data_IF_613589729178
#
_entry.id   IF_613589729178
#
_cell.length_a   1.000
_cell.length_b   1.000
_cell.length_c   1.000
_cell.angle_alpha   90.00
_cell.angle_beta   90.00
_cell.angle_gamma   90.00
#
_symmetry.space_group_name_H-M   'P 1'
#
loop_
_entity.id
_entity.type
_entity.pdbx_description
1 polymer ?
#
# COMPACT_ATOMS: atom_id res chain seq x y z
N UNK A 1 -9.57 21.48 7.66
CA UNK A 1 -9.26 20.52 6.86
C UNK A 1 -9.74 19.33 8.56
N UNK A 2 -10.18 19.88 9.37
CA UNK A 2 -10.79 19.33 10.20
C UNK A 2 -11.81 18.14 10.73
N UNK A 3 -11.32 16.87 10.92
CA UNK A 3 -12.50 15.30 10.65
C UNK A 3 -12.33 14.83 9.58
N UNK A 4 -11.36 15.59 8.92
CA UNK A 4 -11.21 14.51 7.10
C UNK A 4 -10.13 13.83 8.09
N UNK A 5 -10.61 12.59 7.00
CA UNK A 5 -9.79 11.03 7.45
C UNK A 5 -8.93 11.08 5.91
N UNK A 6 -7.69 10.46 5.87
CA UNK A 6 -6.47 10.48 4.81
C UNK A 6 -6.48 8.72 5.11
N UNK A 7 -6.73 8.06 4.18
CA UNK A 7 -6.38 6.78 4.08
C UNK A 7 -5.44 6.20 3.11
N UNK A 8 -4.25 6.15 3.38
CA UNK A 8 -2.72 5.83 2.64
C UNK A 8 -3.07 4.29 2.51
N UNK A 9 -2.59 3.88 0.98
CA UNK A 9 -1.79 2.45 1.06
C UNK A 9 -0.34 2.72 1.75
N UNK A 10 0.28 1.43 1.74
CA UNK A 10 1.48 1.19 2.44
C UNK A 10 2.59 1.48 1.73
N UNK A 11 2.50 0.27 0.59
CA UNK A 11 3.67 -0.50 -0.36
C UNK A 11 3.67 0.57 -1.41
N UNK A 12 4.98 1.38 -1.47
CA UNK A 12 4.54 2.34 -2.84
C UNK A 12 4.29 3.84 -2.79
N UNK A 13 3.13 3.89 -1.76
CA UNK A 13 2.70 4.97 -1.19
C UNK A 13 3.60 5.53 -0.09
N UNK A 14 3.38 4.83 1.24
CA UNK A 14 3.82 5.38 2.26
C UNK A 14 5.49 5.14 2.26
N UNK A 15 5.67 4.04 1.97
CA UNK A 15 7.39 3.22 2.22
C UNK A 15 7.26 2.34 1.18
N UNK A 16 8.57 2.72 0.56
CA UNK A 16 9.63 2.18 -0.67
C UNK A 16 9.90 1.20 -0.28
N UNK A 17 9.13 -0.04 -0.67
CA UNK A 17 9.46 -1.29 0.12
C UNK A 17 9.80 -2.48 -0.70
N UNK A 18 9.96 -1.78 -1.96
CA UNK A 18 10.26 -2.50 -2.98
C UNK A 18 11.53 -3.83 -2.93
N UNK A 19 12.95 -3.00 -2.37
CA UNK A 19 14.04 -3.58 -1.96
C UNK A 19 14.10 -4.52 -1.11
N UNK A 20 13.09 -4.85 0.07
CA UNK A 20 12.96 -5.83 0.62
C UNK A 20 12.52 -7.35 -0.05
N UNK A 21 10.86 -6.93 -0.16
CA UNK A 21 9.94 -7.55 -0.79
C UNK A 21 10.52 -8.01 -1.87
N UNK A 22 11.39 -7.48 -2.65
CA UNK A 22 12.85 -8.33 -4.26
C UNK A 22 13.05 -9.04 -3.87
N UNK A 23 13.84 -8.94 -2.64
CA UNK A 23 15.08 -9.69 -2.18
C UNK A 23 14.47 -10.72 -1.63
N UNK A 24 13.52 -10.75 -0.73
CA UNK A 24 12.70 -11.38 0.03
C UNK A 24 11.94 -12.84 -1.32
N UNK A 25 11.46 -12.26 -2.15
CA UNK A 25 11.36 -12.62 -3.36
C UNK A 25 12.11 -13.77 -3.68
N UNK A 26 13.28 -12.82 -4.42
CA UNK A 26 14.71 -13.63 -4.61
C UNK A 26 15.27 -14.62 -3.92
N UNK A 27 15.17 -14.76 -2.71
CA UNK A 27 15.84 -15.46 -1.60
C UNK A 27 14.72 -16.67 -1.31
N UNK A 28 13.54 -16.70 -1.42
CA UNK A 28 12.79 -17.81 -1.86
C UNK A 28 13.13 -18.86 -2.51
N UNK A 29 12.97 -18.05 -3.68
CA UNK A 29 13.11 -18.31 -5.27
C UNK A 29 14.89 -19.31 -5.44
N UNK A 30 15.83 -18.76 -4.68
CA UNK A 30 17.05 -19.44 -4.35
C UNK A 30 17.16 -20.36 -3.68
N UNK A 31 15.99 -20.94 -2.64
CA UNK A 31 16.12 -22.31 -2.23
C UNK A 31 15.67 -23.41 -2.80
N UNK A 32 14.37 -22.65 -3.86
CA UNK A 32 14.25 -23.64 -5.01
C UNK A 32 14.69 -23.75 -6.02
N UNK A 33 15.65 -23.09 -5.95
CA UNK A 33 17.26 -23.49 -7.09
C UNK A 33 16.62 -22.53 -8.64
N UNK A 34 15.40 -21.74 -8.09
CA UNK A 34 15.08 -21.05 -9.46
C UNK A 34 15.82 -19.62 -9.48
N UNK A 35 16.10 -19.01 -10.87
CA UNK A 35 17.20 -17.55 -10.76
C UNK A 35 16.22 -16.45 -10.47
N UNK A 36 16.82 -15.51 -10.04
CA UNK A 36 16.41 -13.91 -9.30
C UNK A 36 15.53 -13.43 -10.33
N UNK A 37 14.38 -12.92 -9.83
CA UNK A 37 13.90 -12.27 -10.76
C UNK A 37 14.37 -10.75 -10.81
N UNK A 38 14.56 -10.30 -11.74
CA UNK A 38 15.28 -8.84 -12.01
C UNK A 38 14.27 -7.89 -11.36
N UNK A 39 15.46 -6.59 -10.78
CA UNK A 39 14.45 -5.53 -10.39
C UNK A 39 13.42 -5.26 -10.72
N UNK A 40 13.40 -4.54 -11.84
CA UNK A 40 12.62 -4.12 -12.69
C UNK A 40 11.20 -5.01 -12.55
N UNK A 41 11.36 -6.12 -13.05
CA UNK A 41 10.30 -7.14 -13.18
C UNK A 41 9.65 -7.03 -12.19
N UNK A 42 10.38 -7.45 -11.17
CA UNK A 42 9.97 -8.02 -9.29
C UNK A 42 9.31 -6.59 -9.62
N UNK A 43 9.72 -5.44 -9.09
CA UNK A 43 8.53 -4.11 -8.71
C UNK A 43 7.35 -4.17 -9.48
N UNK A 44 6.78 -4.59 -10.46
CA UNK A 44 5.88 -4.97 -11.08
C UNK A 44 4.52 -5.69 -10.70
N UNK A 45 5.45 -6.39 -9.92
CA UNK A 45 5.10 -7.58 -8.95
C UNK A 45 4.32 -6.97 -7.62
N UNK A 46 4.21 -5.95 -7.31
CA UNK A 46 4.06 -5.59 -5.96
C UNK A 46 2.49 -4.84 -5.89
N UNK A 47 2.01 -4.30 -5.08
CA UNK A 47 0.53 -4.02 -4.94
C UNK A 47 -0.60 -4.77 -4.71
N UNK A 48 -0.31 -6.27 -5.68
CA UNK A 48 -1.67 -7.26 -5.14
C UNK A 48 -1.40 -8.23 -3.90
N UNK A 49 -0.33 -7.71 -2.87
CA UNK A 49 -0.15 -9.07 -1.81
C UNK A 49 0.71 -10.03 -1.92
N UNK A 50 1.35 -10.10 -1.10
CA UNK A 50 2.73 -11.08 -1.22
C UNK A 50 2.32 -12.19 -1.57
N UNK A 51 1.32 -13.39 -1.38
CA UNK A 51 0.75 -14.24 -2.36
C UNK A 51 0.88 -14.42 -3.92
N UNK A 52 0.29 -13.38 -4.45
CA UNK A 52 0.26 -12.50 -5.79
C UNK A 52 1.94 -12.46 -6.45
N UNK A 53 2.24 -11.83 -5.47
CA UNK A 53 4.18 -11.58 -5.61
C UNK A 53 4.09 -12.91 -6.03
N UNK A 54 4.92 -14.03 -5.04
CA UNK A 54 5.09 -15.17 -5.84
C UNK A 54 4.30 -15.83 -7.00
N UNK A 55 2.92 -15.85 -7.19
CA UNK A 55 2.82 -16.51 -7.89
C UNK A 55 2.77 -15.66 -9.55
N UNK A 56 3.31 -14.14 -9.67
CA UNK A 56 3.80 -13.83 -11.09
C UNK A 56 5.20 -14.05 -10.96
N UNK A 57 5.73 -13.88 -9.74
CA UNK A 57 7.53 -14.02 -9.88
C UNK A 57 7.35 -15.98 -10.50
N UNK A 58 6.71 -16.59 -10.54
CA UNK A 58 6.63 -18.17 -10.32
C UNK A 58 6.31 -18.21 -11.91
N UNK A 59 5.51 -17.24 -12.30
CA UNK A 59 4.88 -17.21 -14.01
C UNK A 59 6.12 -16.44 -14.86
N UNK A 60 6.46 -15.75 -14.31
CA UNK A 60 7.58 -15.26 -14.87
C UNK A 60 8.85 -15.88 -15.00
N UNK A 61 9.12 -16.99 -14.18
CA UNK A 61 10.35 -18.41 -14.68
C UNK A 61 9.88 -19.17 -15.21
N UNK A 62 8.26 -18.92 -16.00
CA UNK A 62 7.75 -20.11 -16.73
C UNK A 62 6.89 -21.33 -16.07
N UNK A 63 7.17 -21.24 -14.82
CA UNK A 63 6.54 -22.13 -13.86
C UNK A 63 5.02 -22.63 -13.27
N UNK A 64 4.59 -23.53 -13.45
CA UNK A 64 3.07 -23.66 -12.56
C UNK A 64 3.54 -23.71 -11.29
N UNK A 65 2.78 -23.64 -10.16
CA UNK A 65 2.80 -24.16 -9.37
C UNK A 65 1.04 -25.03 -8.75
N UNK A 66 1.11 -25.72 -8.12
CA UNK A 66 0.12 -26.23 -7.35
C UNK A 66 0.05 -25.48 -6.21
N UNK A 67 -1.37 -25.26 -5.33
CA UNK A 67 -2.02 -24.62 -4.41
C UNK A 67 -1.15 -25.06 -3.77
N UNK A 68 -0.93 -26.47 -3.15
CA UNK A 68 0.02 -26.94 -2.13
C UNK A 68 1.73 -25.95 -1.88
N UNK A 69 1.67 -26.22 -2.74
CA UNK A 69 3.36 -25.11 -3.62
C UNK A 69 3.45 -23.65 -3.17
N UNK A 70 2.45 -23.10 -3.46
CA UNK A 70 2.14 -21.69 -3.59
C UNK A 70 2.18 -21.51 -2.29
N UNK A 71 1.07 -22.05 -1.42
CA UNK A 71 1.01 -22.04 0.23
C UNK A 71 2.54 -22.15 1.04
N UNK A 72 3.41 -23.10 0.62
CA UNK A 72 4.56 -23.41 1.42
C UNK A 72 5.23 -22.30 1.01
N UNK A 73 5.52 -21.74 -0.61
CA UNK A 73 6.37 -20.45 -0.47
C UNK A 73 6.11 -19.12 -0.44
N UNK A 74 4.35 -18.39 -0.52
CA UNK A 74 4.13 -17.81 0.62
C UNK A 74 4.39 -17.73 2.45
N UNK A 75 4.24 -19.03 2.70
CA UNK A 75 4.70 -19.40 4.20
C UNK A 75 5.99 -18.85 4.30
N UNK A 76 6.96 -19.49 3.66
CA UNK A 76 8.62 -18.68 3.47
C UNK A 76 8.87 -17.51 3.50
N UNK A 77 8.47 -16.99 2.02
CA UNK A 77 8.01 -15.31 2.37
C UNK A 77 7.98 -14.66 3.14
N UNK A 78 6.29 -15.03 4.23
CA UNK A 78 6.39 -14.66 5.32
C UNK A 78 7.53 -14.43 6.58
N UNK A 79 8.04 -15.31 6.59
CA UNK A 79 8.84 -16.08 7.34
C UNK A 79 10.04 -15.05 6.86
N UNK A 80 10.99 -15.08 5.87
CA UNK A 80 12.03 -14.31 5.71
C UNK A 80 11.69 -12.92 5.34
N UNK A 81 10.42 -12.24 5.24
CA UNK A 81 10.35 -10.70 4.57
C UNK A 81 10.17 -10.60 6.44
N UNK A 82 9.48 -11.38 7.33
CA UNK A 82 9.19 -10.69 9.25
C UNK A 82 10.28 -10.49 9.67
N UNK A 83 11.37 -11.16 9.10
CA UNK A 83 12.49 -11.05 9.65
C UNK A 83 13.46 -9.95 8.82
N UNK A 84 12.75 -9.41 7.70
CA UNK A 84 14.07 -7.99 7.27
C UNK A 84 12.99 -7.35 6.70
N UNK A 85 11.96 -6.75 7.55
CA UNK A 85 10.76 -6.07 7.05
C UNK A 85 11.29 -4.56 6.75
N UNK A 86 12.47 -4.38 7.21
CA UNK A 86 12.60 -2.89 6.93
C UNK A 86 14.25 -2.90 6.80
N UNK A 87 15.22 -3.93 6.16
CA UNK A 87 16.29 -4.15 6.10
C UNK A 87 16.73 -2.22 4.96
N UNK A 88 16.12 -2.23 4.27
CA UNK A 88 16.38 -0.97 2.89
C UNK A 88 15.19 -0.57 2.84
N UNK A 89 13.57 -0.70 3.57
CA UNK A 89 12.86 0.19 3.14
C UNK A 89 13.02 1.28 4.25
N UNK A 90 12.06 2.67 3.12
CA UNK A 90 12.11 3.79 3.99
C UNK A 90 11.16 4.04 3.49
N UNK A 91 10.46 4.79 4.43
CA UNK A 91 9.83 6.60 3.87
C UNK A 91 9.58 7.18 2.58
N UNK A 92 8.85 7.23 1.91
CA UNK A 92 9.29 8.60 0.82
C UNK A 92 9.78 9.44 1.14
N UNK A 93 10.28 10.74 0.57
CA UNK A 93 11.27 11.58 0.98
C UNK A 93 9.91 12.70 1.22
N UNK A 94 9.95 13.22 2.16
CA UNK A 94 8.60 14.36 2.60
C UNK A 94 7.16 13.92 3.26
N UNK A 95 7.21 12.61 3.69
CA UNK A 95 6.51 12.19 4.08
C UNK A 95 5.99 12.69 5.73
N UNK A 96 6.94 12.46 6.45
CA UNK A 96 6.78 12.90 8.03
C UNK A 96 6.11 14.28 7.82
N UNK A 97 6.73 15.74 7.20
CA UNK A 97 6.27 16.77 7.13
C UNK A 97 5.01 16.87 6.37
N UNK A 98 4.65 16.04 5.44
CA UNK A 98 3.25 16.41 4.63
C UNK A 98 1.92 15.43 5.98
N UNK A 99 2.32 14.71 6.66
CA UNK A 99 1.72 14.52 7.81
C UNK A 99 1.34 15.20 9.27
N UNK A 100 2.47 15.89 9.19
CA UNK A 100 2.67 17.09 10.33
C UNK A 100 1.91 18.17 10.26
N UNK A 101 1.72 18.58 8.74
CA UNK A 101 0.95 19.68 7.98
C UNK A 101 -0.80 19.30 8.41
N UNK A 102 -0.91 18.51 7.77
CA UNK A 102 -2.24 17.88 7.71
C UNK A 102 -2.56 17.23 8.84
N UNK A 103 -1.77 16.87 10.15
CA UNK A 103 -2.27 16.22 11.53
C UNK A 103 -2.60 17.87 12.18
N UNK A 104 -1.82 19.06 11.70
CA UNK A 104 -2.11 20.30 12.18
C UNK A 104 -3.24 20.86 11.96
N UNK A 105 -3.57 20.42 10.69
CA UNK A 105 -5.10 20.62 10.01
C UNK A 105 -6.24 20.27 10.60
N UNK A 106 -6.24 19.33 12.03
CA UNK A 106 -6.99 18.28 12.20
C UNK A 106 -7.33 17.38 11.45
N UNK A 107 -6.91 16.93 9.96
CA UNK A 107 -6.82 15.41 9.85
C UNK A 107 -6.74 14.47 10.47
N UNK A 108 -7.08 13.01 9.95
CA UNK A 108 -6.85 12.06 10.95
C UNK A 108 -6.45 10.63 9.61
N UNK A 109 -5.32 9.79 9.75
CA UNK A 109 -4.83 9.05 8.87
C UNK A 109 -5.42 7.69 9.29
N UNK A 110 -5.17 6.82 8.38
CA UNK A 110 -5.30 5.63 8.69
C UNK A 110 -4.75 4.67 6.91
N UNK A 111 -4.17 3.69 7.50
CA UNK A 111 -3.72 2.52 6.74
C UNK A 111 -4.76 1.94 6.15
N UNK A 112 -5.06 1.37 4.62
CA UNK A 112 -5.50 0.30 3.70
C UNK A 112 -4.78 -0.04 2.77
N UNK A 113 -4.63 -1.29 3.66
CA UNK A 113 -3.50 -2.15 2.29
C UNK A 113 -3.91 -3.64 1.67
N UNK A 114 -3.36 -3.93 0.72
CA UNK A 114 -3.41 -5.90 0.34
C UNK A 114 -2.14 -6.30 1.18
N UNK A 115 -1.01 -5.57 1.74
CA UNK A 115 -0.35 -6.07 3.10
C UNK A 115 -1.36 -6.94 3.91
N UNK A 116 -0.69 -8.07 4.70
CA UNK A 116 -1.39 -8.55 5.95
C UNK A 116 -1.25 -7.06 6.94
N UNK A 117 -2.21 -7.49 7.77
CA UNK A 117 -2.20 -6.20 8.92
C UNK A 117 -0.73 -6.63 10.04
N UNK A 118 -0.74 -7.68 10.50
CA UNK A 118 0.38 -7.90 11.02
C UNK A 118 1.64 -7.58 10.67
N UNK A 119 2.04 -7.78 9.58
CA UNK A 119 3.39 -6.94 8.97
C UNK A 119 3.39 -5.61 8.26
N UNK A 120 2.11 -4.96 8.04
CA UNK A 120 1.60 -3.37 7.89
C UNK A 120 2.38 -2.70 9.50
N UNK A 121 1.28 -3.72 10.22
CA UNK A 121 2.10 -3.15 11.88
C UNK A 121 3.49 -2.78 12.31
N UNK A 122 4.23 -4.25 11.98
CA UNK A 122 5.76 -4.34 12.37
C UNK A 122 6.22 -3.57 11.46
N UNK A 123 6.08 -3.21 9.98
CA UNK A 123 6.78 -2.30 9.53
C UNK A 123 6.62 -0.71 10.19
N UNK A 124 5.78 -0.34 10.22
CA UNK A 124 5.25 1.08 10.85
C UNK A 124 5.70 1.06 12.16
N UNK A 125 5.86 0.06 13.23
CA UNK A 125 6.73 -0.02 14.19
C UNK A 125 7.73 0.00 14.12
N UNK A 126 8.79 -0.81 13.19
CA UNK A 126 10.22 -0.95 12.81
C UNK A 126 10.62 0.49 12.52
N UNK A 127 9.61 1.56 11.76
CA UNK A 127 10.08 2.65 10.74
C UNK A 127 9.53 4.35 11.79
N UNK A 128 9.11 3.73 13.07
CA UNK A 128 8.54 4.58 14.17
C UNK A 128 7.32 5.58 13.40
N UNK A 129 6.50 4.77 12.87
CA UNK A 129 5.57 5.62 11.83
C UNK A 129 3.99 5.13 12.10
N UNK A 130 3.64 4.11 13.19
CA UNK A 130 2.15 3.50 13.41
C UNK A 130 1.83 4.53 14.32
N UNK A 131 2.06 4.86 15.44
CA UNK A 131 1.67 5.94 16.13
C UNK A 131 1.06 7.59 15.77
N UNK A 132 1.18 7.37 13.98
CA UNK A 132 0.62 8.53 13.00
C UNK A 132 -0.93 8.13 12.70
N UNK A 133 -1.20 7.04 12.75
CA UNK A 133 -1.94 6.06 12.51
C UNK A 133 -3.43 5.51 13.21
N UNK A 134 -4.97 6.30 12.80
CA UNK A 134 -5.56 5.63 14.21
C UNK A 134 -5.89 4.00 13.50
N UNK A 135 -6.16 3.89 12.42
CA UNK A 135 -6.40 2.48 12.00
C UNK A 135 -5.36 2.12 11.10
N UNK A 136 -4.67 0.65 11.08
CA UNK A 136 -3.97 -0.36 10.05
C UNK A 136 -4.77 -1.26 9.73
N UNK A 137 -5.28 -1.25 8.55
CA UNK A 137 -6.17 -2.33 8.03
C UNK A 137 -5.39 -3.13 6.84
N UNK A 138 -5.06 -4.22 6.98
CA UNK A 138 -4.80 -5.36 6.05
C UNK A 138 -5.51 -6.08 5.41
N UNK A 139 -5.31 -6.88 4.24
CA UNK A 139 -6.21 -7.71 3.76
C UNK A 139 -6.95 -9.22 4.70
N UNK A 140 -6.41 -9.25 5.50
CA UNK A 140 -6.64 -9.71 6.56
C UNK A 140 -8.01 -9.44 7.43
N UNK A 141 -7.54 -8.28 7.63
CA UNK A 141 -8.66 -7.47 9.36
C UNK A 141 -10.16 -8.08 9.07
N UNK A 142 -10.53 -7.45 7.60
CA UNK A 142 -11.64 -7.41 7.10
C UNK A 142 -12.26 -9.12 6.36
N UNK A 143 -11.12 -10.25 6.07
CA UNK A 143 -11.35 -10.71 5.27
C UNK A 143 -11.90 -10.15 3.74
N UNK A 144 -11.68 -8.97 3.34
CA UNK A 144 -11.69 -8.77 1.76
C UNK A 144 -10.66 -7.35 1.48
N UNK A 145 -10.15 -7.41 0.45
CA UNK A 145 -8.92 -6.72 -0.02
C UNK A 145 -9.46 -5.61 -1.11
N UNK A 146 -8.29 -4.92 -1.52
CA UNK A 146 -8.38 -4.24 -2.32
C UNK A 146 -8.54 -5.26 -3.76
N UNK A 147 -9.60 -4.52 -5.15
CA UNK A 147 -9.73 -3.48 -4.95
C UNK A 147 -11.41 -3.48 -4.40
N UNK A 148 -11.71 -4.32 -3.59
CA UNK A 148 -13.51 -4.47 -2.91
C UNK A 148 -13.65 -3.24 -1.90
N UNK A 149 -14.53 -2.54 -2.12
CA UNK A 149 -14.86 -1.19 -1.41
C UNK A 149 -14.70 -1.42 0.10
N UNK A 150 -15.37 -2.43 0.16
CA UNK A 150 -15.73 -2.56 1.50
C UNK A 150 -14.20 -2.42 2.51
N UNK A 151 -13.63 -3.05 2.28
CA UNK A 151 -11.97 -2.97 2.48
C UNK A 151 -11.66 -1.31 2.91
N UNK A 152 -12.15 -0.33 1.92
CA UNK A 152 -11.38 1.08 2.83
C UNK A 152 -12.93 1.66 3.66
N UNK A 153 -14.51 1.46 3.17
CA UNK A 153 -15.38 1.64 4.08
C UNK A 153 -15.03 1.19 5.39
N UNK A 154 -14.52 0.20 6.09
CA UNK A 154 -14.43 -0.34 7.20
C UNK A 154 -13.07 0.25 7.99
N UNK A 155 -12.02 0.48 7.16
CA UNK A 155 -10.79 1.11 7.52
C UNK A 155 -11.18 2.77 7.93
N UNK A 156 -11.88 3.43 6.62
CA UNK A 156 -11.88 5.07 7.51
C UNK A 156 -13.16 4.37 9.08
N UNK A 157 -14.15 3.64 8.66
CA UNK A 157 -15.12 3.53 9.90
C UNK A 157 -13.48 3.11 11.14
N UNK A 158 -13.09 2.08 11.32
CA UNK A 158 -12.04 1.85 12.44
C UNK A 158 -11.26 2.94 12.66
N UNK A 159 -10.94 3.80 11.47
CA UNK A 159 -10.43 5.37 12.13
C UNK A 159 -10.86 6.29 13.09
N UNK A 160 -12.35 5.67 13.40
CA UNK A 160 -12.94 7.03 13.60
C UNK A 160 -13.99 7.63 12.91
N UNK A 161 -13.42 7.66 11.18
CA UNK A 161 -13.78 8.43 9.99
C UNK A 161 -15.40 8.20 9.94
N UNK A 162 -15.81 9.60 8.72
CA UNK A 162 -16.66 9.39 8.02
C UNK A 162 -16.74 8.98 6.57
N UNK A 163 -17.05 8.23 5.70
CA UNK A 163 -16.98 8.01 4.60
C UNK A 163 -16.99 9.37 3.68
N UNK A 164 -17.73 10.27 3.78
CA UNK A 164 -18.57 11.54 3.11
C UNK A 164 -17.32 12.52 3.72
N UNK A 165 -16.34 11.97 4.55
CA UNK A 165 -15.27 13.32 4.53
C UNK A 165 -13.65 12.26 4.93
N UNK A 166 -13.90 11.61 3.58
CA UNK A 166 -12.58 10.73 3.55
C UNK A 166 -11.57 11.25 2.23
N UNK A 167 -10.67 11.15 2.11
CA UNK A 167 -9.41 10.88 0.82
C UNK A 167 -8.86 9.59 1.12
N UNK A 168 -8.80 8.81 -0.14
CA UNK A 168 -7.47 7.86 -0.35
C UNK A 168 -6.22 8.55 -0.94
N UNK A 169 -5.09 7.77 -0.60
CA UNK A 169 -3.72 8.19 -1.01
C UNK A 169 -3.23 6.90 -1.66
N UNK A 170 -2.86 7.00 -2.92
CA UNK A 170 -2.51 5.63 -3.33
C UNK A 170 -1.31 5.72 -4.36
N UNK A 171 -0.67 4.73 -5.10
CA UNK A 171 0.24 4.52 -6.27
C UNK A 171 -0.51 3.45 -7.13
N UNK A 172 -1.30 2.55 -7.60
CA UNK A 172 -1.83 1.59 -7.87
C UNK A 172 -3.20 1.87 -8.66
N UNK A 173 -3.12 1.05 -9.64
CA UNK A 173 -5.07 1.05 -10.29
C UNK A 173 -5.95 0.78 -9.48
N UNK A 174 -5.31 -0.73 -8.62
CA UNK A 174 -6.20 -1.30 -7.60
C UNK A 174 -6.71 -0.07 -6.47
N UNK A 175 -5.69 1.24 -6.39
CA UNK A 175 -5.94 1.97 -4.97
C UNK A 175 -7.26 2.69 -5.84
N UNK A 176 -7.32 3.20 -6.93
CA UNK A 176 -8.09 4.13 -7.85
C UNK A 176 -8.90 3.14 -7.98
N UNK A 177 -8.99 2.04 -8.56
CA UNK A 177 -10.33 0.76 -8.26
C UNK A 177 -11.06 1.02 -7.13
N UNK A 178 -10.67 0.56 -6.03
CA UNK A 178 -10.87 0.89 -4.82
C UNK A 178 -11.59 2.11 -4.35
N UNK A 179 -11.13 3.44 -4.62
CA UNK A 179 -11.44 4.42 -4.08
C UNK A 179 -13.04 5.01 -4.93
N UNK A 180 -12.78 4.77 -6.18
CA UNK A 180 -13.72 4.93 -7.18
C UNK A 180 -14.97 3.89 -6.72
N UNK A 181 -14.95 3.10 -6.44
CA UNK A 181 -15.97 1.53 -6.02
C UNK A 181 -16.01 2.13 -4.63
N UNK A 182 -15.71 2.59 -3.96
CA UNK A 182 -16.29 3.40 -2.36
C UNK A 182 -16.63 4.56 -2.63
N UNK A 183 -16.47 5.57 -3.63
CA UNK A 183 -17.35 6.60 -3.77
C UNK A 183 -16.61 7.88 -2.65
N UNK A 184 -15.06 7.44 -2.64
CA UNK A 184 -14.28 8.32 -1.73
C UNK A 184 -13.40 9.04 -3.45
N UNK A 185 -12.74 10.18 -3.14
CA UNK A 185 -12.01 10.92 -3.92
C UNK A 185 -10.59 10.18 -3.49
N UNK A 186 -9.56 10.45 -4.62
CA UNK A 186 -8.12 9.80 -4.58
C UNK A 186 -7.17 10.58 -4.92
N UNK A 187 -6.17 11.08 -4.33
CA UNK A 187 -4.93 11.60 -4.60
C UNK A 187 -3.94 10.29 -4.86
N UNK A 188 -3.47 10.33 -5.81
CA UNK A 188 -2.64 8.91 -6.87
C UNK A 188 -0.98 9.90 -6.55
N UNK A 189 0.17 8.95 -6.14
CA UNK A 189 1.41 9.29 -6.12
C UNK A 189 1.86 8.63 -7.73
N UNK A 190 2.97 9.16 -8.43
CA UNK A 190 3.48 8.64 -9.24
C UNK A 190 5.26 8.12 -8.63
N UNK A 191 5.51 8.08 -7.82
CA UNK A 191 6.93 7.60 -7.57
C UNK A 191 6.46 6.23 -6.80
N UNK A 192 5.46 5.43 -6.90
CA UNK A 192 5.21 3.79 -6.29
C UNK A 192 5.29 2.85 -7.38
N UNK A 193 4.77 1.84 -7.38
CA UNK A 193 5.02 0.34 -8.20
C UNK A 193 4.04 0.40 -8.73
N UNK A 194 2.99 1.45 -9.76
CA UNK A 194 1.97 1.19 -11.24
C UNK A 194 2.75 0.81 -12.33
N UNK A 195 2.46 -0.67 -12.59
CA UNK A 195 2.20 -1.35 -14.03
C UNK A 195 2.05 -0.12 -15.01
N UNK A 196 1.04 0.37 -15.01
CA UNK A 196 0.42 0.97 -16.27
C UNK A 196 0.42 3.12 -15.76
N UNK A 197 1.01 3.51 -16.91
CA UNK A 197 1.57 4.96 -16.05
C UNK A 197 0.19 5.71 -15.18
N UNK A 198 0.19 5.86 -14.35
CA UNK A 198 -0.78 6.14 -13.25
C UNK A 198 -1.55 7.45 -13.50
N UNK A 199 -0.90 7.93 -14.05
CA UNK A 199 -1.86 9.42 -15.19
C UNK A 199 -3.05 8.96 -16.15
N UNK A 200 -2.72 7.65 -16.40
CA UNK A 200 -3.75 7.13 -16.98
C UNK A 200 -4.96 6.60 -16.78
N UNK A 201 -4.83 6.22 -15.56
CA UNK A 201 -5.79 5.58 -14.31
C UNK A 201 -7.12 6.39 -13.88
N UNK A 202 -7.16 7.51 -14.21
CA UNK A 202 -8.16 8.40 -13.80
C UNK A 202 -8.15 9.08 -12.47
N UNK A 203 -7.15 9.02 -11.66
CA UNK A 203 -7.13 9.87 -10.30
C UNK A 203 -7.79 10.93 -10.27
N UNK A 204 -8.33 11.38 -9.13
CA UNK A 204 -9.24 13.22 -9.16
C UNK A 204 -7.79 14.00 -9.06
N UNK A 205 -6.87 13.67 -8.39
CA UNK A 205 -5.28 14.56 -7.99
C UNK A 205 -4.15 13.40 -8.62
N UNK A 206 -3.04 13.76 -8.95
CA UNK A 206 -1.88 13.33 -9.24
C UNK A 206 -0.44 14.20 -8.43
N UNK A 207 0.60 13.64 -8.11
CA UNK A 207 1.20 13.82 -7.01
C UNK A 207 2.36 13.58 -7.30
N UNK A 208 3.86 14.39 -7.72
CA UNK A 208 5.00 13.26 -7.63
C UNK A 208 5.91 13.77 -5.94
N UNK A 209 5.53 14.68 -5.67
CA UNK A 209 5.94 14.66 -3.92
C UNK A 209 5.07 14.83 -3.03
N UNK A 210 5.47 14.21 -1.79
CA UNK A 210 4.63 14.80 -0.50
C UNK A 210 4.59 16.03 0.34
N UNK A 211 5.04 16.95 -0.57
CA UNK A 211 4.87 18.37 -0.40
C UNK A 211 3.74 19.57 -0.99
N UNK A 212 3.36 18.47 -1.89
CA UNK A 212 1.79 18.65 -3.08
C UNK A 212 1.03 18.06 -1.96
N UNK A 213 1.11 17.03 -1.19
CA UNK A 213 -0.27 16.01 -0.66
C UNK A 213 -1.28 17.15 -0.03
N UNK A 214 -0.57 18.15 0.89
CA UNK A 214 -1.59 19.03 1.50
C UNK A 214 -2.40 19.91 0.44
N UNK A 215 -2.09 20.26 -0.77
CA UNK A 215 -2.56 21.36 -1.61
C UNK A 215 -3.70 20.62 -2.48
N UNK A 216 -3.17 19.17 -2.96
CA UNK A 216 -4.05 18.10 -3.71
C UNK A 216 -5.56 17.42 -3.07
N UNK A 217 -5.19 17.54 -1.54
CA UNK A 217 -6.35 16.95 -1.07
C UNK A 217 -7.08 17.90 -0.29
N UNK A 218 -7.13 19.14 -0.27
CA UNK A 218 -7.78 20.33 -0.38
C UNK A 218 -8.52 20.53 -1.34
N UNK A 219 -8.07 20.00 -2.64
CA UNK A 219 -8.58 20.33 -4.01
C UNK A 219 -9.76 19.02 -3.93
N UNK A 220 -9.41 17.78 -4.11
CA UNK A 220 -10.49 16.68 -3.90
C UNK A 220 -11.23 16.41 -2.78
N UNK A 221 -10.80 17.29 -1.51
CA UNK A 221 -11.63 16.82 -0.32
C UNK A 221 -13.10 17.75 -0.65
N UNK A 222 -14.32 16.46 0.08
CA UNK A 222 -15.99 16.77 0.03
C UNK A 222 -15.69 18.05 0.83
N UNK A 223 -17.08 18.93 0.51
CA UNK A 223 -17.30 20.15 1.04
C UNK A 223 -17.83 19.85 2.76
N UNK A 224 -17.84 20.79 3.42
CA UNK A 224 -18.17 20.81 4.82
C UNK A 224 -19.55 20.93 4.80
N UNK A 225 -20.82 20.33 4.80
CA UNK A 225 -21.85 20.44 4.87
C UNK A 225 -22.31 20.82 6.13
#
# INVERSE_FOLDING_TARGET
MAGLTIVFDLDGTLVDTAPDLIETLNAVFAREGLPPVDYASARDMIGGGARRMVERGLQYQGRSASVSETDRLFADFITYYSAHIADRSQPFLGLDQALDRLAASGCRFAVCTNKLEGLSRLLLDTLGLRRRFAAICGQDTFGVQKPEPEILRRTIRAAGGDLRRAVMVGDSGIDIATAHAAGVPIVAVDFGYSETPIKELGADRLISHFDELAGAVLEVAPPVR
#
